data_IF_313057729539
#
_entry.id   IF_313057729539
#
_cell.length_a   1.000
_cell.length_b   1.000
_cell.length_c   1.000
_cell.angle_alpha   90.00
_cell.angle_beta   90.00
_cell.angle_gamma   90.00
#
_symmetry.space_group_name_H-M   'P 1'
#
loop_
_entity.id
_entity.type
_entity.pdbx_description
1 polymer ?
#
# COMPACT_ATOMS: atom_id res chain seq x y z
N UNK A 1 -8.30 5.03 6.49
CA UNK A 1 -8.67 4.00 5.86
C UNK A 1 -10.21 3.66 6.71
N UNK A 2 -10.74 2.85 5.89
CA UNK A 2 -12.20 2.87 6.68
C UNK A 2 -12.38 1.42 7.95
N UNK A 3 -13.30 1.21 8.22
CA UNK A 3 -13.80 0.15 9.55
C UNK A 3 -13.27 -1.34 8.80
N UNK A 4 -13.48 -1.30 7.87
CA UNK A 4 -12.89 -2.82 7.20
C UNK A 4 -11.25 -3.44 6.68
N UNK A 5 -10.70 -2.59 6.68
CA UNK A 5 -8.91 -2.43 6.71
C UNK A 5 -8.87 -2.86 7.97
N UNK A 6 -7.64 -4.00 7.81
CA UNK A 6 -7.05 -4.47 8.92
C UNK A 6 -6.07 -4.57 8.31
N UNK A 7 -4.56 -3.71 9.24
CA UNK A 7 -3.09 -3.71 9.00
C UNK A 7 -2.77 -5.22 8.62
N UNK A 8 -2.07 -5.65 7.99
CA UNK A 8 -0.89 -7.02 7.88
C UNK A 8 0.45 -6.89 8.05
N UNK A 9 0.75 -5.74 7.52
CA UNK A 9 2.13 -5.47 7.62
C UNK A 9 2.68 -4.02 6.44
N UNK A 10 3.97 -3.72 7.07
CA UNK A 10 4.60 -2.90 5.88
C UNK A 10 5.74 -3.13 5.18
N UNK A 11 6.36 -3.07 3.96
CA UNK A 11 7.38 -3.73 3.43
C UNK A 11 7.44 -5.36 3.55
N UNK A 12 6.31 -5.66 3.02
CA UNK A 12 5.62 -6.81 3.45
C UNK A 12 7.20 -7.94 2.31
N UNK A 13 7.16 -8.76 3.17
CA UNK A 13 8.44 -9.29 1.91
C UNK A 13 7.88 -10.75 0.95
N UNK A 14 8.09 -10.79 0.50
CA UNK A 14 7.61 -12.02 -0.96
C UNK A 14 8.90 -12.43 -0.57
N UNK A 15 9.31 -13.85 -0.77
CA UNK A 15 10.62 -14.50 -1.68
C UNK A 15 10.08 -15.39 -2.64
N UNK A 16 10.54 -15.22 -3.73
CA UNK A 16 10.30 -16.57 -4.55
C UNK A 16 11.96 -17.17 -5.15
N UNK A 17 12.11 -18.78 -4.90
CA UNK A 17 13.16 -19.18 -5.15
C UNK A 17 14.06 -17.97 -4.10
N UNK A 18 15.55 -17.62 -4.73
CA UNK A 18 16.14 -16.93 -3.92
C UNK A 18 16.40 -15.38 -4.26
N UNK A 19 15.59 -14.89 -4.55
CA UNK A 19 14.55 -13.67 -4.76
C UNK A 19 13.60 -12.96 -3.77
N UNK A 20 13.79 -11.34 -3.47
CA UNK A 20 13.43 -10.68 -2.39
C UNK A 20 12.33 -9.97 -2.61
N UNK A 21 11.45 -9.34 -2.40
CA UNK A 21 10.66 -8.37 -3.32
C UNK A 21 9.53 -7.83 -2.17
N UNK A 22 9.17 -6.52 -2.55
CA UNK A 22 8.63 -5.78 -1.23
C UNK A 22 7.34 -5.39 -1.41
N UNK A 23 6.41 -5.42 -0.71
CA UNK A 23 5.03 -5.00 -0.90
C UNK A 23 5.07 -3.43 -0.16
N UNK A 24 4.61 -2.49 -0.26
CA UNK A 24 4.88 -1.21 0.52
C UNK A 24 4.04 -1.41 1.99
N UNK A 25 2.75 -1.76 1.53
CA UNK A 25 1.54 -2.14 2.41
C UNK A 25 0.93 -3.17 2.24
N UNK A 26 0.74 -4.13 2.81
CA UNK A 26 -0.02 -5.05 2.59
C UNK A 26 -1.67 -4.99 3.79
N UNK A 27 -2.92 -5.34 3.58
CA UNK A 27 -3.61 -4.66 4.18
C UNK A 27 -4.55 -6.10 4.17
N UNK A 28 -5.78 -6.58 5.24
CA UNK A 28 -7.29 -7.44 4.53
C UNK A 28 -7.93 -6.61 4.44
N UNK A 29 -9.24 -7.06 3.72
CA UNK A 29 -10.35 -6.44 3.71
C UNK A 29 -11.53 -7.22 4.16
N UNK A 30 -11.85 -6.89 5.17
CA UNK A 30 -12.66 -7.42 6.18
C UNK A 30 -14.12 -8.37 5.40
N UNK A 31 -14.77 -7.40 4.34
CA UNK A 31 -16.05 -7.32 3.97
C UNK A 31 -15.54 -8.52 2.69
N UNK A 32 -14.92 -8.18 2.05
CA UNK A 32 -14.55 -8.34 0.50
C UNK A 32 -13.51 -10.35 0.71
N UNK A 33 -12.87 -10.10 1.90
CA UNK A 33 -12.24 -11.10 2.24
C UNK A 33 -11.00 -11.50 1.35
N UNK A 34 -10.80 -10.37 1.23
CA UNK A 34 -9.18 -10.64 0.72
C UNK A 34 -7.81 -9.59 1.11
N UNK A 35 -7.07 -10.08 0.27
CA UNK A 35 -5.55 -9.27 0.63
C UNK A 35 -5.80 -8.09 -0.69
N UNK A 36 -5.08 -6.91 0.08
CA UNK A 36 -4.86 -5.54 -0.49
C UNK A 36 -3.30 -5.09 -0.63
N UNK A 37 -2.87 -5.44 -1.76
CA UNK A 37 -1.44 -4.89 -1.68
C UNK A 37 -1.70 -3.42 -2.32
N UNK A 38 -0.71 -2.82 -1.41
CA UNK A 38 -0.79 -1.36 -1.49
C UNK A 38 0.54 -1.08 -2.32
N UNK A 39 1.03 -0.38 -3.25
CA UNK A 39 2.56 0.38 -3.90
C UNK A 39 2.45 2.17 -4.01
N UNK A 40 3.67 2.87 -2.95
CA UNK A 40 3.49 3.88 -3.53
C UNK A 40 4.32 4.51 -4.34
N UNK A 41 4.36 5.32 -5.24
CA UNK A 41 4.84 6.03 -5.95
C UNK A 41 5.33 7.76 -6.32
N UNK A 42 5.77 8.21 -6.20
CA UNK A 42 6.35 9.79 -5.76
C UNK A 42 6.08 10.67 -7.14
N UNK A 43 6.12 10.04 -8.39
CA UNK A 43 6.05 10.04 -9.80
C UNK A 43 5.27 9.73 -10.61
N UNK A 44 5.20 9.96 -11.95
CA UNK A 44 4.05 9.36 -12.82
C UNK A 44 3.25 7.55 -12.32
N UNK A 45 2.44 7.57 -12.80
CA UNK A 45 2.00 5.85 -12.84
C UNK A 45 3.35 5.64 -14.45
N UNK A 46 3.68 4.44 -14.54
CA UNK A 46 4.27 3.65 -15.54
C UNK A 46 3.61 2.73 -15.97
N UNK A 47 3.77 1.80 -17.13
CA UNK A 47 3.19 0.59 -17.37
C UNK A 47 4.14 -0.39 -16.80
N UNK A 48 5.35 -0.47 -15.97
CA UNK A 48 6.24 -1.49 -15.47
C UNK A 48 5.62 -1.62 -14.29
N UNK A 49 4.83 -0.83 -13.23
CA UNK A 49 4.33 -0.73 -11.84
C UNK A 49 2.98 -2.18 -11.99
N UNK A 50 2.46 -2.17 -13.38
CA UNK A 50 1.32 -2.93 -13.39
C UNK A 50 1.89 -4.56 -13.54
N UNK A 51 2.75 -4.61 -14.13
CA UNK A 51 3.63 -5.74 -14.27
C UNK A 51 3.58 -6.55 -12.64
N UNK A 52 4.75 -5.26 -11.94
CA UNK A 52 5.10 -5.44 -10.78
C UNK A 52 4.19 -5.64 -9.62
N UNK A 53 2.84 -5.25 -9.85
CA UNK A 53 1.54 -5.42 -9.19
C UNK A 53 0.96 -6.70 -9.54
N UNK A 54 0.99 -7.50 -10.71
CA UNK A 54 0.37 -8.79 -11.04
C UNK A 54 1.38 -9.70 -10.41
N UNK A 55 2.49 -9.55 -10.49
CA UNK A 55 3.35 -10.50 -9.95
C UNK A 55 3.00 -10.60 -8.55
N UNK A 56 2.90 -9.67 -8.01
CA UNK A 56 2.29 -9.38 -6.54
C UNK A 56 0.99 -10.18 -5.96
N UNK A 57 0.61 -9.68 -6.63
CA UNK A 57 -0.86 -10.63 -6.84
C UNK A 57 -1.18 -11.92 -7.34
N UNK A 58 0.01 -12.64 -8.15
CA UNK A 58 0.34 -14.20 -7.77
C UNK A 58 0.96 -14.47 -7.24
N UNK A 59 1.63 -13.65 -6.71
CA UNK A 59 2.35 -14.54 -5.18
C UNK A 59 1.43 -14.84 -4.05
N UNK A 60 0.88 -13.29 -3.81
CA UNK A 60 -0.21 -13.43 -2.65
C UNK A 60 -1.19 -14.13 -2.93
N UNK A 61 -1.75 -14.64 -4.40
CA UNK A 61 -3.36 -15.82 -3.90
C UNK A 61 -2.47 -17.18 -4.03
N UNK A 62 -1.31 -17.72 -4.58
CA UNK A 62 -0.36 -18.66 -4.38
C UNK A 62 0.07 -19.21 -3.14
N UNK A 63 0.48 -18.22 -2.44
CA UNK A 63 1.29 -18.46 -1.39
C UNK A 63 0.77 -17.88 -0.08
N UNK A 64 -0.08 -16.84 0.04
CA UNK A 64 -0.30 -16.29 1.16
C UNK A 64 -2.39 -16.12 1.39
N UNK A 65 -2.55 -16.44 0.51
CA UNK A 65 -4.48 -16.06 0.36
C UNK A 65 -4.52 -17.66 0.90
N UNK A 66 -5.58 -17.34 2.25
CA UNK A 66 -6.38 -18.73 2.33
C UNK A 66 -7.30 -19.13 1.66
N UNK A 67 -7.71 -20.56 1.91
CA UNK A 67 -8.38 -20.91 0.54
C UNK A 67 -9.98 -20.64 0.65
N UNK A 68 -10.52 -19.93 1.51
CA UNK A 68 -11.74 -19.28 1.93
C UNK A 68 -11.70 -17.55 1.58
N UNK A 69 -10.63 -17.18 1.05
CA UNK A 69 -10.45 -15.60 1.06
C UNK A 69 -10.29 -15.41 -0.94
N UNK A 70 -10.81 -14.98 -1.41
CA UNK A 70 -11.19 -13.90 -2.87
C UNK A 70 -9.62 -13.58 -3.08
N UNK A 71 -9.74 -13.46 -4.62
CA UNK A 71 -8.28 -13.01 -5.14
C UNK A 71 -7.82 -11.70 -4.36
N UNK A 72 -6.63 -11.59 -4.14
CA UNK A 72 -5.80 -10.36 -3.69
C UNK A 72 -6.39 -9.12 -4.87
N UNK A 73 -6.27 -7.68 -4.07
CA UNK A 73 -6.79 -6.98 -4.74
C UNK A 73 -5.41 -5.84 -5.16
N UNK A 74 -4.92 -5.24 -5.89
CA UNK A 74 -3.60 -4.27 -6.06
C UNK A 74 -4.23 -2.89 -6.43
N UNK A 75 -3.48 -1.99 -5.39
CA UNK A 75 -3.66 -0.76 -5.32
C UNK A 75 -2.21 -0.07 -5.83
N UNK A 76 -2.31 0.61 -7.09
CA UNK A 76 -0.83 1.79 -7.32
C UNK A 76 -1.21 3.20 -6.89
N UNK A 77 -0.72 4.03 -5.77
CA UNK A 77 -1.01 5.06 -5.91
C UNK A 77 0.28 6.09 -6.07
N UNK A 78 -0.14 7.20 -6.83
CA UNK A 78 0.57 7.46 -7.95
C UNK A 78 0.94 8.92 -7.35
N UNK A 79 1.96 10.24 -7.38
CA UNK A 79 1.75 11.03 -7.60
C UNK A 79 0.28 12.28 -8.50
N UNK A 80 0.81 11.66 -9.67
CA UNK A 80 0.13 11.95 -10.77
C UNK A 80 0.01 10.81 -12.05
N UNK A 81 -1.33 10.79 -12.46
CA UNK A 81 -1.36 10.14 -13.81
C UNK A 81 -2.25 10.28 -14.98
N UNK A 82 -1.88 9.91 -16.02
CA UNK A 82 -1.92 10.13 -17.10
C UNK A 82 -3.17 8.77 -17.15
N UNK A 83 -4.66 9.34 -17.43
CA UNK A 83 -5.88 8.76 -17.27
C UNK A 83 -5.45 7.29 -18.82
N UNK A 84 -4.82 8.28 -20.22
CA UNK A 84 -5.18 7.51 -21.04
C UNK A 84 -4.10 6.51 -20.56
N UNK A 85 -3.13 6.59 -20.14
CA UNK A 85 -1.84 5.56 -19.98
C UNK A 85 -2.53 4.32 -19.21
N UNK A 86 -2.82 5.04 -18.27
CA UNK A 86 -3.63 3.67 -16.84
C UNK A 86 -4.84 3.38 -17.92
N UNK A 87 -5.63 3.47 -18.50
CA UNK A 87 -6.51 2.70 -19.52
C UNK A 87 -5.68 1.83 -20.37
N UNK A 88 -4.67 2.36 -21.21
CA UNK A 88 -4.19 0.98 -21.98
C UNK A 88 -3.48 0.50 -21.60
N UNK A 89 -2.64 0.45 -20.08
CA UNK A 89 -2.15 -0.47 -19.42
C UNK A 89 -2.21 -1.72 -19.21
N UNK A 90 -3.82 -1.10 -18.40
CA UNK A 90 -4.75 -2.11 -17.27
C UNK A 90 -5.90 -2.70 -18.11
N UNK A 91 -6.36 -2.04 -19.74
CA UNK A 91 -6.78 -2.51 -20.83
C UNK A 91 -7.22 -4.27 -20.56
N UNK A 92 -6.09 -5.13 -20.46
CA UNK A 92 -5.84 -6.45 -20.94
C UNK A 92 -5.65 -7.21 -19.64
N UNK A 93 -5.58 -6.49 -18.28
CA UNK A 93 -5.40 -7.38 -17.09
C UNK A 93 -6.30 -7.87 -16.79
N UNK A 94 -6.09 -8.63 -16.40
CA UNK A 94 -7.71 -9.81 -15.84
C UNK A 94 -7.27 -9.68 -14.12
N UNK A 95 -6.55 -9.15 -13.68
CA UNK A 95 -6.51 -9.23 -11.98
C UNK A 95 -7.12 -7.99 -11.74
N UNK A 96 -7.82 -7.76 -10.23
CA UNK A 96 -7.96 -6.85 -9.54
C UNK A 96 -7.23 -5.59 -9.23
N UNK A 97 -6.89 -4.95 -10.41
CA UNK A 97 -5.79 -3.99 -10.21
C UNK A 97 -6.22 -2.41 -10.12
N UNK A 98 -6.02 -1.25 -9.12
CA UNK A 98 -6.52 -0.44 -9.53
C UNK A 98 -5.85 1.04 -9.00
N UNK A 99 -5.51 1.89 -10.12
CA UNK A 99 -4.61 3.41 -9.97
C UNK A 99 -5.19 4.55 -9.60
N UNK A 100 -4.80 5.02 -8.36
CA UNK A 100 -5.14 6.15 -7.31
C UNK A 100 -4.16 7.23 -7.36
N UNK A 101 -4.56 8.40 -7.76
CA UNK A 101 -3.41 9.38 -7.45
C UNK A 101 -3.64 10.27 -5.75
N UNK A 102 -2.51 10.41 -5.46
CA UNK A 102 -2.87 10.87 -4.04
C UNK A 102 -2.17 12.68 -4.03
N UNK A 103 -3.07 13.66 -3.58
CA UNK A 103 -2.80 14.86 -3.48
C UNK A 103 -1.61 15.32 -1.99
N UNK A 104 -0.73 16.12 -2.18
CA UNK A 104 0.23 16.39 -1.25
C UNK A 104 -0.57 17.89 -0.64
N UNK A 105 -0.30 17.89 0.68
CA UNK A 105 -0.34 19.71 1.21
C UNK A 105 0.71 19.98 2.10
N UNK A 106 0.97 20.85 2.31
CA UNK A 106 1.61 21.11 3.45
C UNK A 106 1.54 21.68 4.88
N UNK A 107 -0.29 21.93 4.60
CA UNK A 107 -0.53 22.22 5.78
C UNK A 107 -1.79 21.13 5.93
N UNK A 108 -1.87 20.70 6.74
CA UNK A 108 -3.15 19.83 7.53
C UNK A 108 -4.51 20.34 7.42
N UNK A 109 -5.54 19.64 6.51
CA UNK A 109 -6.78 20.50 6.02
C UNK A 109 -7.57 20.20 7.20
N UNK A 110 -7.91 21.58 7.51
CA UNK A 110 -8.91 21.75 8.53
C UNK A 110 -10.20 20.59 9.35
N UNK A 111 -10.70 19.63 7.86
CA UNK A 111 -11.47 18.45 8.65
C UNK A 111 -10.88 17.30 8.88
N UNK A 112 -9.54 16.92 8.88
CA UNK A 112 -8.65 15.95 9.92
C UNK A 112 -7.88 16.52 10.90
N UNK A 113 -7.82 17.66 11.28
CA UNK A 113 -7.33 18.33 12.57
C UNK A 113 -7.59 17.54 14.04
N UNK A 114 -8.93 17.23 14.01
CA UNK A 114 -9.44 16.46 15.00
C UNK A 114 -9.51 15.08 15.08
N UNK A 115 -8.76 14.45 13.58
CA UNK A 115 -8.21 12.87 13.64
C UNK A 115 -6.90 12.62 13.37
N UNK A 116 -6.36 13.73 13.53
CA UNK A 116 -4.63 13.42 13.61
C UNK A 116 -3.45 14.54 15.08
N UNK A 117 -3.24 13.63 15.87
CA UNK A 117 -2.76 14.19 16.71
C UNK A 117 -1.62 15.52 16.19
N UNK A 118 -1.09 16.96 17.33
CA UNK A 118 -0.40 17.59 17.00
C UNK A 118 0.63 17.24 16.07
N UNK A 119 1.43 18.24 15.65
CA UNK A 119 2.63 17.78 14.86
C UNK A 119 3.55 18.02 15.84
N UNK A 120 3.41 18.54 17.28
CA UNK A 120 4.07 18.88 18.46
C UNK A 120 4.24 17.26 19.13
N UNK A 121 2.52 16.93 19.38
CA UNK A 121 2.88 15.76 20.07
C UNK A 121 3.53 14.14 19.17
N UNK A 122 3.24 14.38 17.80
CA UNK A 122 3.92 13.52 16.86
C UNK A 122 5.49 13.07 17.15
N UNK A 123 5.84 14.42 17.23
CA UNK A 123 7.60 14.81 17.50
C UNK A 123 7.72 14.60 18.84
N UNK A 124 7.31 14.42 20.17
CA UNK A 124 7.88 13.96 21.00
C UNK A 124 7.58 12.62 21.34
N UNK A 125 6.37 11.90 20.52
CA UNK A 125 6.70 10.41 20.17
C UNK A 125 7.47 9.74 19.90
N UNK A 126 7.85 10.50 18.79
CA UNK A 126 9.34 10.43 17.89
C UNK A 126 10.72 10.58 18.60
N UNK A 127 10.59 11.25 19.13
CA UNK A 127 11.75 11.54 20.35
C UNK A 127 11.81 10.35 21.32
N UNK A 128 10.42 10.13 22.00
CA UNK A 128 10.69 9.07 23.00
C UNK A 128 10.93 7.89 22.43
N UNK A 129 10.63 7.46 21.26
CA UNK A 129 10.88 5.52 20.29
C UNK A 129 12.23 5.72 20.07
N UNK A 130 13.24 7.37 19.47
CA UNK A 130 14.37 7.21 19.72
C UNK A 130 15.36 7.24 20.42
N UNK A 131 14.62 7.69 21.40
CA UNK A 131 15.20 7.03 22.96
C UNK A 131 15.30 5.87 23.49
N UNK A 132 14.26 5.22 23.55
CA UNK A 132 13.75 4.21 23.73
C UNK A 132 15.04 3.20 22.63
N UNK A 133 15.22 3.01 21.46
CA UNK A 133 16.33 2.61 21.15
C UNK A 133 17.90 2.70 21.21
N UNK A 134 17.95 4.36 21.76
CA UNK A 134 19.11 4.30 22.27
C UNK A 134 19.62 3.39 23.55
N UNK A 135 18.88 2.99 24.69
CA UNK A 135 18.86 2.67 25.91
C UNK A 135 19.22 1.19 25.88
N UNK A 136 19.03 0.40 24.63
CA UNK A 136 18.81 -1.12 24.60
C UNK A 136 20.50 -1.13 23.48
N UNK A 137 21.55 -0.26 23.06
CA UNK A 137 22.62 -0.41 22.63
C UNK A 137 23.59 0.23 23.70
#
# INVERSE_FOLDING_TARGET
MGNQFAFIGNQYKLEIDDNEYFIDLLLYHRQLKCLVAIELKIGNFIPEYKGKMEFYLEVLNDKVKLPDENNSIGIIICKEKNRTVVEYSLKTSNMPIGVASYKTTSKLPKDYKKLLPASTEIAEKIDLLLKYDNVYE
#
